data_IF_279702932093
#
_entry.id   IF_279702932093
#
_cell.length_a   1.000
_cell.length_b   1.000
_cell.length_c   1.000
_cell.angle_alpha   90.00
_cell.angle_beta   90.00
_cell.angle_gamma   90.00
#
_symmetry.space_group_name_H-M   'P 1'
#
loop_
_entity.id
_entity.type
_entity.pdbx_description
1 polymer ?
#
# COMPACT_ATOMS: atom_id res chain seq x y z
N UNK A 1 21.03 -7.48 8.49
CA UNK A 1 19.95 -7.12 8.49
C UNK A 1 19.69 -8.00 7.01
N UNK A 2 18.78 -9.24 7.64
CA UNK A 2 18.74 -10.26 6.29
C UNK A 2 17.35 -9.62 4.96
N UNK A 3 17.78 -10.70 4.02
CA UNK A 3 17.26 -9.94 2.92
C UNK A 3 15.65 -9.37 2.85
N UNK A 4 15.00 -9.95 3.51
CA UNK A 4 13.80 -9.65 4.24
C UNK A 4 12.75 -8.46 4.62
N UNK A 5 14.53 -7.73 5.50
CA UNK A 5 14.14 -6.55 5.74
C UNK A 5 14.48 -5.48 4.90
N UNK A 6 15.19 -5.88 3.45
CA UNK A 6 15.56 -4.85 2.38
C UNK A 6 14.49 -4.48 1.21
N UNK A 7 13.71 -5.73 1.09
CA UNK A 7 12.44 -5.30 0.17
C UNK A 7 11.41 -4.98 0.71
N UNK A 8 11.36 -4.99 2.05
CA UNK A 8 10.15 -4.97 3.13
C UNK A 8 10.13 -2.97 3.61
N UNK A 9 11.07 -2.39 3.52
CA UNK A 9 10.98 -0.68 3.46
C UNK A 9 10.35 -0.16 2.40
N UNK A 10 10.80 -0.57 1.24
CA UNK A 10 10.30 0.56 -0.10
C UNK A 10 8.88 0.11 -0.34
N UNK A 11 8.73 -1.17 0.28
CA UNK A 11 6.89 -1.74 0.20
C UNK A 11 6.39 -1.11 0.95
N UNK A 12 6.55 -1.04 2.20
CA UNK A 12 6.06 -0.46 3.31
C UNK A 12 5.49 1.77 2.83
N UNK A 13 6.83 2.19 2.85
CA UNK A 13 6.83 3.42 2.18
C UNK A 13 5.91 3.66 1.12
N UNK A 14 6.10 2.94 -0.10
CA UNK A 14 5.24 2.96 -1.23
C UNK A 14 3.40 2.70 -0.78
N UNK A 15 3.36 1.65 -0.25
CA UNK A 15 1.97 1.60 0.49
C UNK A 15 1.71 2.77 1.39
N UNK A 16 2.68 3.50 2.21
CA UNK A 16 2.43 4.68 3.01
C UNK A 16 2.24 6.15 2.27
N UNK A 17 2.44 6.21 1.46
CA UNK A 17 2.53 7.42 0.41
C UNK A 17 1.30 6.93 -0.56
N UNK A 18 0.88 5.89 -1.01
CA UNK A 18 -0.47 5.22 -1.32
C UNK A 18 -1.59 6.18 -0.39
N UNK A 19 -1.72 5.45 0.55
CA UNK A 19 -2.47 5.65 1.76
C UNK A 19 -3.23 7.11 1.59
N UNK A 20 -1.71 7.96 2.66
CA UNK A 20 -1.82 9.52 2.36
C UNK A 20 -2.33 10.05 0.97
N UNK A 21 -2.13 9.37 -0.44
CA UNK A 21 -2.89 10.29 -1.38
C UNK A 21 -4.34 9.87 -1.41
N UNK A 22 -4.14 8.50 -1.22
CA UNK A 22 -6.05 8.46 -1.47
C UNK A 22 -7.21 8.71 -0.81
N UNK A 23 -6.62 9.04 0.81
CA UNK A 23 -6.99 9.06 1.79
C UNK A 23 -7.26 11.21 1.71
N UNK A 24 -6.23 11.78 1.06
CA UNK A 24 -6.10 13.24 0.81
C UNK A 24 -7.48 13.20 -0.51
N UNK A 25 -7.12 12.40 -1.82
CA UNK A 25 -8.08 12.64 -2.46
C UNK A 25 -9.90 12.25 -2.27
N UNK A 26 -9.26 11.44 -1.63
CA UNK A 26 -11.19 11.11 -1.24
C UNK A 26 -11.66 11.92 -0.29
N UNK A 27 -11.37 13.02 0.53
CA UNK A 27 -11.45 14.06 1.45
C UNK A 27 -11.79 14.82 0.29
N UNK A 28 -11.33 15.27 -0.51
CA UNK A 28 -11.08 16.82 -1.46
C UNK A 28 -12.18 16.50 -1.98
N UNK A 29 -12.04 15.44 -2.90
CA UNK A 29 -13.35 14.99 -3.63
C UNK A 29 -14.74 15.21 -2.94
N UNK A 30 -15.01 14.58 -2.00
CA UNK A 30 -16.01 14.69 -0.93
C UNK A 30 -16.54 15.74 -0.58
N UNK A 31 -15.64 16.67 0.55
CA UNK A 31 -15.53 18.12 0.48
C UNK A 31 -15.93 19.06 -0.39
N UNK A 32 -15.45 19.01 -1.83
CA UNK A 32 -15.89 19.58 -3.23
C UNK A 32 -17.24 19.64 -3.29
N UNK A 33 -17.96 18.24 -3.10
CA UNK A 33 -19.41 17.72 -3.62
C UNK A 33 -20.14 18.48 -2.26
N UNK A 34 -20.35 18.90 -1.30
CA UNK A 34 -20.53 19.28 -0.04
C UNK A 34 -21.41 18.42 0.58
N UNK A 35 -20.72 17.27 0.41
CA UNK A 35 -21.34 16.29 1.08
C UNK A 35 -21.60 15.96 2.42
N UNK A 36 -23.07 15.45 3.12
CA UNK A 36 -22.52 15.56 4.56
C UNK A 36 -21.20 14.78 5.60
N UNK A 37 -21.09 15.02 6.35
CA UNK A 37 -19.94 14.34 7.50
C UNK A 37 -19.86 12.39 7.55
N UNK A 38 -21.62 12.21 7.63
CA UNK A 38 -21.54 10.87 7.57
C UNK A 38 -20.79 9.97 5.75
N UNK A 39 -21.31 10.39 5.11
CA UNK A 39 -20.85 10.30 3.72
C UNK A 39 -19.11 10.44 3.33
N UNK A 40 -18.69 11.73 4.14
CA UNK A 40 -17.33 11.76 3.98
C UNK A 40 -16.89 10.39 5.01
N UNK A 41 -17.33 10.18 6.20
CA UNK A 41 -16.25 9.34 7.06
C UNK A 41 -16.76 7.64 6.21
N UNK A 42 -17.97 7.69 5.55
CA UNK A 42 -17.98 6.10 4.74
C UNK A 42 -17.52 6.38 3.57
N UNK A 43 -16.92 6.95 3.05
CA UNK A 43 -15.53 7.43 1.89
C UNK A 43 -14.88 6.58 2.46
N UNK A 44 -13.90 7.49 3.31
CA UNK A 44 -13.06 7.10 4.56
C UNK A 44 -12.89 5.53 4.74
N UNK A 45 -13.90 5.18 5.37
CA UNK A 45 -13.73 4.21 5.81
C UNK A 45 -13.40 2.75 4.45
N UNK A 46 -14.25 3.43 3.32
CA UNK A 46 -14.23 2.28 2.23
C UNK A 46 -12.65 2.98 1.26
N UNK A 47 -12.00 3.17 1.59
CA UNK A 47 -10.72 4.13 0.96
C UNK A 47 -9.75 3.50 1.86
N UNK A 48 -9.74 3.48 3.29
CA UNK A 48 -9.11 3.05 4.23
C UNK A 48 -9.23 1.22 3.38
N UNK A 49 -10.17 0.36 3.68
CA UNK A 49 -10.60 -0.83 3.03
C UNK A 49 -9.43 -0.85 1.74
N UNK A 50 -9.44 -0.11 1.24
CA UNK A 50 -8.85 -0.42 -0.10
C UNK A 50 -7.12 -0.26 -0.27
N UNK A 51 -6.98 1.07 0.91
CA UNK A 51 -5.47 0.74 1.29
C UNK A 51 -5.05 -0.76 1.87
N UNK A 52 -6.32 -1.15 2.79
CA UNK A 52 -5.05 -2.21 3.37
C UNK A 52 -5.24 -3.38 2.54
N UNK A 53 -6.09 -3.78 1.26
CA UNK A 53 -6.47 -4.69 0.61
C UNK A 53 -5.05 -4.26 -0.63
N UNK A 54 -4.42 -2.98 -0.95
CA UNK A 54 -3.01 -2.59 -1.84
C UNK A 54 -1.82 -2.57 -1.00
N UNK A 55 -1.65 -2.76 0.54
CA UNK A 55 -0.66 -2.99 1.43
C UNK A 55 -0.72 -4.43 1.64
N UNK A 56 -1.82 -5.37 1.61
CA UNK A 56 -1.37 -7.07 1.38
C UNK A 56 -0.99 -7.73 0.49
N UNK A 57 -1.37 -6.90 -0.74
CA UNK A 57 -1.01 -7.12 -2.36
C UNK A 57 0.58 -6.59 -2.28
N UNK A 58 0.74 -5.55 -1.67
CA UNK A 58 2.44 -4.81 -2.44
C UNK A 58 2.85 -5.87 -1.33
N UNK A 59 3.09 -6.53 -0.11
CA UNK A 59 3.55 -7.00 0.86
C UNK A 59 3.80 -8.56 0.20
N UNK A 60 3.00 -9.16 -0.24
CA UNK A 60 2.57 -10.74 -0.90
C UNK A 60 3.94 -10.26 -2.17
N UNK A 61 3.81 -9.53 -2.73
CA UNK A 61 4.67 -9.23 -4.02
C UNK A 61 6.19 -8.87 -3.66
N UNK A 62 6.44 -8.27 -2.67
CA UNK A 62 7.64 -7.98 -1.99
C UNK A 62 8.36 -9.65 -1.71
N UNK A 63 7.54 -10.31 -0.96
CA UNK A 63 7.92 -11.19 -0.13
C UNK A 63 8.19 -12.30 -1.50
N UNK A 64 7.44 -13.00 -2.62
CA UNK A 64 7.92 -13.16 -3.46
C UNK A 64 8.69 -12.98 -4.43
N UNK A 65 9.10 -11.59 -4.73
CA UNK A 65 9.68 -11.02 -5.46
C UNK A 65 11.79 -11.29 -4.56
N UNK A 66 11.80 -11.33 -3.67
CA UNK A 66 12.84 -11.82 -2.48
C UNK A 66 13.48 -12.78 -3.05
N UNK A 67 12.23 -13.85 -2.80
CA UNK A 67 12.44 -15.62 -2.94
C UNK A 67 13.26 -15.72 -4.46
N UNK A 68 12.59 -14.72 -5.39
CA UNK A 68 12.95 -14.95 -7.20
C UNK A 68 14.43 -14.92 -7.07
N UNK A 69 14.63 -13.60 -6.52
CA UNK A 69 16.00 -12.83 -6.46
C UNK A 69 17.03 -14.04 -5.62
N UNK A 70 16.40 -14.91 -4.46
CA UNK A 70 17.21 -15.64 -3.50
C UNK A 70 17.74 -17.05 -4.55
N UNK A 71 16.64 -17.64 -5.01
CA UNK A 71 16.81 -18.91 -6.03
C UNK A 71 17.96 -18.09 -7.58
N UNK A 72 17.79 -17.04 -7.72
CA UNK A 72 18.58 -16.49 -9.02
C UNK A 72 20.41 -16.35 -8.80
N UNK A 73 20.47 -15.86 -7.30
CA UNK A 73 21.95 -15.80 -6.79
C UNK A 73 22.57 -17.27 -6.59
N UNK A 74 21.65 -18.41 -6.64
CA UNK A 74 22.40 -19.54 -6.26
C UNK A 74 22.54 -20.44 -7.70
N UNK A 75 21.84 -19.62 -8.96
CA UNK A 75 22.42 -20.35 -10.62
C UNK A 75 23.14 -19.66 -10.75
N UNK A 76 23.67 -18.05 -10.58
CA UNK A 76 25.21 -17.64 -10.75
C UNK A 76 26.38 -17.93 -10.21
N UNK A 77 26.56 -19.27 -9.40
CA UNK A 77 27.65 -19.39 -8.57
C UNK A 77 27.87 -20.74 -9.32
#
# INVERSE_FOLDING_TARGET
MGPTIKALIPAVLLTEIAAIVFFTATWAILAEMHFGKSVILGGEAVTAIGVAAIAVAVFRRAIRSEKQMATVNITDN
#
